data_IF_697036934091
#
_entry.id   IF_697036934091
#
_cell.length_a   1.000
_cell.length_b   1.000
_cell.length_c   1.000
_cell.angle_alpha   90.00
_cell.angle_beta   90.00
_cell.angle_gamma   90.00
#
_symmetry.space_group_name_H-M   'P 1'
#
loop_
_entity.id
_entity.type
_entity.pdbx_description
1 polymer ?
#
# COMPACT_ATOMS: atom_id res chain seq x y z
N UNK A 1 14.94 9.84 10.52
CA UNK A 1 14.62 8.71 9.80
C UNK A 1 13.28 8.42 9.76
N UNK A 2 13.16 8.48 8.34
CA UNK A 2 11.70 7.79 8.22
C UNK A 2 11.40 6.31 7.48
N UNK A 3 10.09 5.75 8.46
CA UNK A 3 10.47 4.45 7.98
C UNK A 3 8.64 3.65 7.26
N UNK A 4 8.68 3.11 6.15
CA UNK A 4 7.61 2.72 5.94
C UNK A 4 7.27 1.23 6.14
N UNK A 5 5.99 1.10 7.25
CA UNK A 5 5.67 -0.15 7.70
C UNK A 5 4.88 -1.01 7.47
N UNK A 6 4.95 -2.50 8.02
CA UNK A 6 3.34 -3.15 7.63
C UNK A 6 3.58 -4.26 9.01
N UNK A 7 2.05 -4.07 9.02
CA UNK A 7 1.14 -4.69 10.15
C UNK A 7 0.82 -5.69 9.96
N UNK A 8 0.68 -7.07 9.94
CA UNK A 8 -0.23 -7.99 9.83
C UNK A 8 -1.68 -8.00 10.86
N UNK A 9 -2.61 -7.83 11.02
CA UNK A 9 -3.66 -8.25 11.99
C UNK A 9 -4.41 -8.86 11.63
N UNK A 10 -4.97 -9.87 12.87
CA UNK A 10 -6.40 -10.97 12.53
C UNK A 10 -7.12 -10.31 13.48
N UNK A 11 -7.47 -9.42 13.98
CA UNK A 11 -8.33 -8.21 14.65
C UNK A 11 -7.73 -8.63 16.45
N UNK A 12 -7.06 -9.47 16.62
CA UNK A 12 -6.26 -9.85 17.81
C UNK A 12 -5.09 -9.89 18.43
N UNK A 13 -4.46 -10.79 17.29
CA UNK A 13 -2.89 -10.00 17.10
C UNK A 13 -2.14 -8.78 16.24
N UNK A 14 -1.52 -8.45 16.77
CA UNK A 14 -0.43 -7.16 15.92
C UNK A 14 0.98 -7.87 15.79
N UNK A 15 1.27 -7.59 14.23
CA UNK A 15 2.39 -8.26 14.59
C UNK A 15 3.48 -7.53 13.11
N UNK A 16 4.27 -7.30 13.16
CA UNK A 16 4.98 -6.06 12.44
C UNK A 16 5.60 -7.14 11.41
N UNK A 17 5.43 -7.21 9.87
CA UNK A 17 5.65 -7.93 8.86
C UNK A 17 6.42 -7.69 8.16
N UNK A 18 6.29 -6.37 7.68
CA UNK A 18 7.58 -5.75 6.78
C UNK A 18 7.98 -4.40 7.43
N UNK A 19 8.99 -4.21 6.77
CA UNK A 19 9.74 -2.50 6.54
C UNK A 19 10.45 -1.63 5.61
N UNK A 20 10.46 -1.22 5.31
CA UNK A 20 11.45 -0.22 4.56
C UNK A 20 11.99 1.25 4.96
N UNK A 21 13.64 1.55 4.96
CA UNK A 21 13.73 2.38 5.37
C UNK A 21 13.80 3.86 4.05
N UNK A 22 13.09 5.11 4.41
CA UNK A 22 12.72 5.96 3.54
C UNK A 22 13.99 6.61 3.10
N UNK A 23 15.01 6.82 2.38
CA UNK A 23 15.95 7.28 2.01
C UNK A 23 16.20 7.93 0.56
N UNK A 24 14.90 8.80 0.14
CA UNK A 24 15.19 9.89 -0.82
C UNK A 24 16.37 9.91 -1.85
N UNK A 25 17.24 10.95 -0.85
CA UNK A 25 18.46 11.08 -1.61
C UNK A 25 19.06 10.17 -2.14
N UNK A 26 19.17 8.89 -1.57
CA UNK A 26 19.88 7.66 -2.18
C UNK A 26 19.54 6.87 -3.27
N UNK A 27 18.34 6.73 -2.91
CA UNK A 27 17.52 5.95 -3.91
C UNK A 27 16.52 6.38 -4.77
N UNK A 28 16.21 7.63 -4.59
CA UNK A 28 15.11 8.52 -5.76
C UNK A 28 13.68 7.71 -5.04
N UNK A 29 13.56 7.15 -4.40
CA UNK A 29 12.06 6.36 -3.96
C UNK A 29 11.42 7.13 -3.25
N UNK A 30 9.99 7.20 -3.66
CA UNK A 30 9.30 8.23 -2.83
C UNK A 30 8.37 6.90 -2.04
N UNK A 31 7.59 7.16 -0.24
CA UNK A 31 6.75 6.48 0.20
C UNK A 31 6.03 5.54 -0.07
N UNK A 32 5.64 6.07 -1.89
CA UNK A 32 4.56 5.04 -2.83
C UNK A 32 4.86 4.15 -3.01
N UNK A 33 6.30 4.21 -3.37
CA UNK A 33 7.02 3.14 -4.11
C UNK A 33 7.75 2.27 -3.00
N UNK A 34 7.84 2.89 -2.11
CA UNK A 34 8.05 1.70 -0.91
C UNK A 34 7.04 0.45 -0.08
N UNK A 35 5.63 1.63 -0.44
CA UNK A 35 4.36 0.80 0.06
C UNK A 35 3.86 -0.49 -1.10
N UNK A 36 4.35 0.16 -2.24
CA UNK A 36 3.91 -1.20 -3.67
C UNK A 36 5.11 -2.62 -3.12
N UNK A 37 6.27 -1.91 -2.91
CA UNK A 37 7.31 -2.92 -2.73
C UNK A 37 6.94 -4.00 -1.78
N UNK A 38 6.38 -3.14 -0.67
CA UNK A 38 5.97 -3.98 0.60
C UNK A 38 4.92 -4.89 0.04
N UNK A 39 4.16 -4.09 -0.73
CA UNK A 39 2.79 -5.41 -1.23
C UNK A 39 3.22 -6.76 -2.19
N UNK A 40 3.45 -6.22 -3.08
CA UNK A 40 4.63 -7.33 -3.57
C UNK A 40 5.39 -8.14 -3.01
N UNK A 41 6.51 -8.09 -2.04
CA UNK A 41 7.00 -8.90 -1.07
C UNK A 41 6.09 -9.36 -0.34
N UNK A 42 4.79 -9.32 0.30
CA UNK A 42 3.85 -9.85 0.77
C UNK A 42 3.58 -11.21 -0.22
N UNK A 43 3.26 -10.74 -1.37
CA UNK A 43 2.77 -11.65 -2.20
C UNK A 43 3.48 -12.87 -3.00
N UNK A 44 4.91 -12.46 -2.81
CA UNK A 44 6.00 -13.37 -3.58
C UNK A 44 6.25 -14.21 -2.12
N UNK A 45 6.07 -13.49 -0.76
CA UNK A 45 6.23 -14.62 -0.01
C UNK A 45 5.25 -16.02 0.64
N UNK A 46 4.20 -15.53 -0.73
CA UNK A 46 2.74 -15.94 0.09
C UNK A 46 1.63 -15.64 1.05
N UNK A 47 1.70 -14.82 1.29
CA UNK A 47 1.05 -14.22 2.81
C UNK A 47 -0.85 -14.18 2.35
N UNK A 48 -1.37 -15.24 3.38
CA UNK A 48 -2.62 -15.04 2.86
C UNK A 48 -3.09 -14.05 3.26
N UNK A 49 -3.29 -13.14 2.27
CA UNK A 49 -3.85 -11.46 3.20
C UNK A 49 -5.13 -11.12 2.13
N UNK A 50 -6.13 -10.94 3.37
CA UNK A 50 -7.42 -10.73 2.78
C UNK A 50 -7.74 -9.21 1.97
N UNK A 51 -7.32 -8.18 3.12
CA UNK A 51 -7.43 -6.77 3.05
C UNK A 51 -5.91 -5.98 2.74
N UNK A 52 -6.13 -5.06 2.36
CA UNK A 52 -4.75 -4.22 2.47
C UNK A 52 -5.31 -3.11 3.26
N UNK A 53 -4.77 -2.63 4.25
CA UNK A 53 -5.70 -1.22 5.27
C UNK A 53 -4.29 -0.47 4.93
N UNK A 54 -4.54 1.08 4.57
CA UNK A 54 -3.78 2.24 4.64
C UNK A 54 -4.37 3.79 4.66
N UNK A 55 -3.91 4.38 5.39
CA UNK A 55 -4.15 6.08 5.23
C UNK A 55 -3.92 7.13 3.54
N UNK A 56 -4.69 7.73 3.72
CA UNK A 56 -4.95 8.50 2.23
C UNK A 56 -3.85 9.26 1.86
N UNK A 57 -2.48 8.95 2.36
CA UNK A 57 -1.00 9.21 1.81
C UNK A 57 -0.75 8.23 0.84
N UNK A 58 -1.29 7.09 1.07
CA UNK A 58 -0.29 5.45 0.21
C UNK A 58 -2.13 4.87 -0.63
N UNK A 59 -3.16 5.77 -0.68
CA UNK A 59 -3.77 6.05 -1.33
C UNK A 59 -3.62 6.55 -2.92
N UNK A 60 -2.64 6.46 -3.62
CA UNK A 60 -2.09 6.60 -4.96
C UNK A 60 -3.02 5.89 -5.91
N UNK A 61 -3.13 6.82 -7.57
CA UNK A 61 -3.51 5.23 -8.25
C UNK A 61 -2.93 4.10 -8.45
N UNK A 62 -1.73 4.59 -8.23
CA UNK A 62 -0.43 3.39 -9.17
C UNK A 62 -0.73 2.40 -7.97
N UNK A 63 -0.85 2.38 -6.39
CA UNK A 63 -1.28 1.74 -5.29
C UNK A 63 -2.35 1.10 -5.53
N UNK A 64 -3.74 1.86 -5.34
CA UNK A 64 -4.97 1.16 -5.78
C UNK A 64 -5.25 0.32 -7.07
N UNK A 65 -4.36 0.24 -7.57
CA UNK A 65 -4.28 -0.29 -9.03
C UNK A 65 -3.51 -1.59 -9.29
N UNK A 66 -2.38 -1.57 -8.20
CA UNK A 66 -1.23 -2.71 -7.96
C UNK A 66 -1.90 -3.49 -7.17
N UNK A 67 -3.19 -3.20 -6.26
CA UNK A 67 -4.13 -4.08 -5.20
C UNK A 67 -4.90 -4.66 -5.84
N UNK A 68 -5.56 -3.50 -6.99
CA UNK A 68 -6.32 -4.36 -7.94
C UNK A 68 -5.75 -5.95 -8.44
N UNK A 69 -4.92 -5.35 -9.43
CA UNK A 69 -4.52 -6.12 -10.60
C UNK A 69 -3.72 -7.40 -9.69
N UNK A 70 -3.31 -7.23 -7.96
CA UNK A 70 -3.10 -8.83 -7.42
C UNK A 70 -4.30 -9.32 -6.87
N UNK A 71 -5.38 -8.91 -7.30
CA UNK A 71 -6.53 -9.72 -7.12
C UNK A 71 -6.98 -9.43 -5.08
N UNK A 72 -6.41 -8.32 -4.38
CA UNK A 72 -6.76 -8.08 -3.31
C UNK A 72 -7.13 -7.26 -3.19
N UNK A 73 -7.97 -7.16 -1.71
CA UNK A 73 -9.30 -6.18 -1.47
C UNK A 73 -8.20 -5.04 -1.02
N UNK A 74 -8.81 -3.94 -0.83
CA UNK A 74 -8.55 -2.87 0.01
C UNK A 74 -9.37 -1.73 0.52
N UNK A 75 -8.93 -1.06 1.64
CA UNK A 75 -9.42 0.01 2.81
C UNK A 75 -8.87 1.02 3.23
N UNK A 76 -8.80 2.05 2.25
CA UNK A 76 -8.14 3.30 2.92
C UNK A 76 -9.26 4.67 2.35
N UNK A 77 -8.29 5.42 3.41
CA UNK A 77 -9.04 6.94 3.45
C UNK A 77 -8.75 7.58 2.22
N UNK A 78 -9.00 8.49 1.55
CA UNK A 78 -9.02 9.29 -0.07
C UNK A 78 -8.59 10.63 0.35
N UNK A 79 -8.01 11.25 -0.14
CA UNK A 79 -7.60 12.88 0.26
C UNK A 79 -8.99 13.60 -0.62
N UNK A 80 -9.25 14.76 0.46
CA UNK A 80 -10.17 15.53 -0.54
C UNK A 80 -10.09 16.22 -2.08
N UNK A 81 -8.91 16.45 -2.13
CA UNK A 81 -8.26 16.93 -3.61
C UNK A 81 -8.04 15.79 -4.50
N UNK A 82 -8.64 14.78 -4.57
CA UNK A 82 -8.47 13.36 -5.07
C UNK A 82 -9.44 13.89 -6.50
N UNK A 83 -9.39 14.52 -7.76
CA UNK A 83 -10.16 13.83 -8.87
C UNK A 83 -10.61 12.84 -8.83
N UNK A 84 -12.11 12.36 -9.50
CA UNK A 84 -12.94 11.60 -9.53
C UNK A 84 -13.49 11.47 -10.59
N UNK A 85 -13.05 10.33 -12.27
CA UNK A 85 -13.85 10.92 -12.66
C UNK A 85 -15.31 9.93 -12.85
N UNK A 86 -16.24 10.53 -12.78
CA UNK A 86 -17.61 9.42 -13.21
C UNK A 86 -18.01 8.54 -14.29
N UNK A 87 -17.38 9.69 -15.37
CA UNK A 87 -17.72 8.85 -16.56
C UNK A 87 -16.70 7.24 -17.14
N UNK A 88 -18.10 6.43 -17.48
CA UNK A 88 -17.37 5.01 -17.60
C UNK A 88 -16.75 5.18 -18.84
N UNK A 89 -15.17 5.27 -18.92
CA UNK A 89 -14.47 4.67 -19.71
C UNK A 89 -13.35 3.45 -19.48
N UNK A 90 -14.42 2.54 -20.37
CA UNK A 90 -13.64 1.16 -19.66
C UNK A 90 -11.92 0.88 -20.72
#
# INVERSE_FOLDING_TARGET
MHVVDCIATNGKNIIPIDFRVYDRPRDGKTKNDLCGEIILSLVERGFNIRYICFDSWYSSKENLKLIDKLGLFYLCRIKRNRKINLSKKR
#
